data_IF_355993936234
#
_entry.id   IF_355993936234
#
_cell.length_a   1.000
_cell.length_b   1.000
_cell.length_c   1.000
_cell.angle_alpha   90.00
_cell.angle_beta   90.00
_cell.angle_gamma   90.00
#
_symmetry.space_group_name_H-M   'P 1'
#
loop_
_entity.id
_entity.type
_entity.pdbx_description
1 polymer ?
#
# COMPACT_ATOMS: atom_id res chain seq x y z
N UNK A 1 11.41 15.45 -17.45
CA UNK A 1 9.67 15.54 -17.49
C UNK A 1 9.06 15.25 -15.77
N UNK A 2 7.82 15.35 -15.31
CA UNK A 2 6.72 15.05 -14.48
C UNK A 2 6.86 13.97 -14.19
N UNK A 3 7.08 13.15 -12.93
CA UNK A 3 6.35 11.62 -12.27
C UNK A 3 5.34 11.36 -13.49
N UNK A 4 4.36 12.05 -12.88
CA UNK A 4 2.90 11.66 -13.86
C UNK A 4 2.59 11.36 -14.61
N UNK A 5 3.80 12.53 -15.69
CA UNK A 5 3.90 12.51 -17.17
C UNK A 5 4.41 11.13 -17.76
N UNK A 6 5.39 10.19 -16.94
CA UNK A 6 5.69 9.08 -17.05
C UNK A 6 5.53 7.92 -16.88
N UNK A 7 4.51 8.14 -16.06
CA UNK A 7 3.59 6.89 -15.58
C UNK A 7 2.10 6.97 -16.39
N UNK A 8 2.17 8.12 -17.19
CA UNK A 8 1.06 8.15 -18.08
C UNK A 8 1.48 7.30 -19.79
N UNK A 9 2.17 7.90 -20.21
CA UNK A 9 3.48 7.28 -20.68
C UNK A 9 3.23 5.53 -20.62
N UNK A 10 4.09 5.49 -20.10
CA UNK A 10 4.42 4.15 -19.41
C UNK A 10 3.11 3.29 -19.66
N UNK A 11 1.54 3.42 -19.25
CA UNK A 11 0.76 3.34 -18.54
C UNK A 11 -0.09 2.91 -20.48
N UNK A 12 0.14 3.86 -21.12
CA UNK A 12 -0.89 4.09 -22.33
C UNK A 12 0.59 2.61 -23.11
N UNK A 13 1.81 2.90 -23.17
CA UNK A 13 2.69 2.12 -23.95
C UNK A 13 2.57 0.59 -23.43
N UNK A 14 2.18 0.21 -22.21
CA UNK A 14 1.72 -0.80 -21.95
C UNK A 14 0.48 -1.36 -22.27
N UNK A 15 -0.81 -0.55 -22.44
CA UNK A 15 -1.90 -0.84 -23.00
C UNK A 15 -1.78 -1.22 -24.39
N UNK A 16 -1.14 -0.79 -25.08
CA UNK A 16 -0.61 -0.76 -26.26
C UNK A 16 0.22 -2.28 -26.73
N UNK A 17 1.15 -2.67 -25.60
CA UNK A 17 1.81 -3.62 -25.84
C UNK A 17 0.70 -4.62 -25.54
N UNK A 18 -0.14 -4.75 -24.75
CA UNK A 18 -0.53 -5.91 -24.01
C UNK A 18 -1.88 -6.28 -25.02
N UNK A 19 -2.23 -4.89 -26.07
CA UNK A 19 -2.84 -4.99 -27.21
C UNK A 19 -2.38 -6.05 -27.97
N UNK A 20 -1.63 -5.81 -28.81
CA UNK A 20 -0.92 -5.91 -29.97
C UNK A 20 -0.29 -7.55 -30.11
N UNK A 21 0.51 -7.84 -28.71
CA UNK A 21 1.12 -9.14 -28.39
C UNK A 21 0.39 -9.92 -28.46
N UNK A 22 0.92 -11.09 -29.40
CA UNK A 22 -0.37 -11.93 -29.59
C UNK A 22 -0.14 -12.95 -28.13
N UNK A 23 -1.26 -13.57 -27.96
CA UNK A 23 -1.55 -14.26 -26.23
C UNK A 23 -0.95 -15.91 -27.00
N UNK A 24 -0.77 -15.98 -28.51
CA UNK A 24 -0.37 -17.59 -28.55
C UNK A 24 1.09 -18.06 -28.44
N UNK A 25 2.00 -17.13 -27.82
CA UNK A 25 3.27 -17.35 -27.41
C UNK A 25 3.35 -17.00 -26.20
N UNK A 26 3.20 -18.58 -25.38
CA UNK A 26 2.95 -18.75 -24.08
C UNK A 26 4.15 -18.19 -23.27
N UNK A 27 4.92 -17.72 -23.63
CA UNK A 27 6.25 -17.16 -22.93
C UNK A 27 6.28 -15.76 -22.88
N UNK A 28 5.38 -14.88 -23.40
CA UNK A 28 5.14 -13.39 -22.95
C UNK A 28 4.50 -13.00 -22.23
N UNK A 29 3.27 -13.84 -22.10
CA UNK A 29 2.20 -13.41 -20.62
C UNK A 29 2.75 -14.35 -19.47
N UNK A 30 4.09 -14.98 -19.30
CA UNK A 30 4.97 -15.41 -18.33
C UNK A 30 5.96 -14.42 -17.99
N UNK A 31 6.50 -13.90 -19.04
CA UNK A 31 7.81 -13.04 -18.59
C UNK A 31 6.90 -11.39 -18.06
N UNK A 32 5.63 -11.31 -18.73
CA UNK A 32 5.28 -9.80 -17.98
C UNK A 32 4.43 -10.19 -17.16
N UNK A 33 4.44 -11.65 -16.72
CA UNK A 33 3.74 -11.40 -15.17
C UNK A 33 4.55 -11.71 -14.35
N UNK A 34 6.36 -11.73 -14.53
CA UNK A 34 7.34 -12.33 -13.39
C UNK A 34 8.00 -10.67 -13.62
N UNK A 35 7.56 -9.72 -14.32
CA UNK A 35 7.98 -8.02 -14.64
C UNK A 35 6.38 -7.71 -13.35
N UNK A 36 5.22 -7.70 -13.52
CA UNK A 36 4.82 -7.20 -12.47
C UNK A 36 5.06 -7.97 -11.58
N UNK A 37 5.17 -9.03 -11.12
CA UNK A 37 5.69 -9.42 -9.44
C UNK A 37 6.95 -8.72 -9.24
N UNK A 38 7.89 -8.95 -10.11
CA UNK A 38 9.13 -7.91 -9.33
C UNK A 38 8.54 -6.29 -8.90
N UNK A 39 7.95 -5.80 -9.91
CA UNK A 39 7.45 -4.11 -9.71
C UNK A 39 6.25 -4.04 -8.16
N UNK A 40 5.94 -5.28 -8.19
CA UNK A 40 5.34 -5.03 -7.16
C UNK A 40 6.03 -5.15 -5.71
N UNK A 41 6.90 -6.24 -5.88
CA UNK A 41 7.58 -6.60 -4.82
C UNK A 41 8.51 -5.72 -4.43
N UNK A 42 9.40 -5.00 -5.55
CA UNK A 42 10.19 -3.60 -5.16
C UNK A 42 9.09 -2.86 -4.38
N UNK A 43 7.86 -2.51 -4.95
CA UNK A 43 6.75 -1.59 -4.52
C UNK A 43 6.97 -1.53 -2.62
N UNK A 44 6.41 -2.71 -2.48
CA UNK A 44 6.08 -3.19 -1.34
C UNK A 44 7.51 -3.09 -0.08
N UNK A 45 8.66 -3.08 -0.64
CA UNK A 45 9.87 -3.28 0.18
C UNK A 45 10.37 -1.75 0.70
N UNK A 46 9.71 -0.97 0.13
CA UNK A 46 10.09 0.27 0.60
C UNK A 46 8.73 0.75 1.63
N UNK A 47 7.22 -0.03 1.88
CA UNK A 47 6.32 0.58 1.93
C UNK A 47 6.33 0.52 3.46
N UNK A 48 7.13 -0.20 4.04
CA UNK A 48 6.82 -0.69 5.45
C UNK A 48 7.53 0.02 6.47
N UNK A 49 8.69 0.65 5.97
CA UNK A 49 9.91 1.41 6.86
C UNK A 49 9.73 2.77 6.45
N UNK A 50 8.64 3.24 5.34
CA UNK A 50 8.31 4.20 4.58
C UNK A 50 7.11 4.41 5.88
N UNK A 51 6.06 3.77 5.81
CA UNK A 51 4.88 4.15 6.68
C UNK A 51 5.54 3.79 8.29
N UNK A 52 6.42 3.08 8.41
CA UNK A 52 7.15 3.27 10.31
C UNK A 52 7.34 4.42 10.69
N UNK A 53 8.72 5.06 9.54
CA UNK A 53 9.46 6.74 10.43
C UNK A 53 8.47 7.51 9.92
N UNK A 54 7.77 7.76 9.02
CA UNK A 54 7.06 8.33 8.05
C UNK A 54 5.80 8.83 9.12
N UNK A 55 5.54 8.00 9.86
CA UNK A 55 4.33 8.11 10.89
C UNK A 55 4.70 8.68 12.13
N UNK A 56 5.97 7.60 12.91
CA UNK A 56 6.30 7.92 13.96
C UNK A 56 6.97 9.48 13.59
N UNK A 57 8.02 10.35 12.95
CA UNK A 57 8.25 11.31 13.26
C UNK A 57 6.98 12.28 12.76
N UNK A 58 5.98 12.41 11.82
CA UNK A 58 4.95 13.27 12.06
C UNK A 58 4.07 13.08 13.37
N UNK A 59 4.43 12.33 13.90
CA UNK A 59 3.69 12.83 15.48
C UNK A 59 4.58 13.51 16.15
N UNK A 60 5.98 12.92 16.52
CA UNK A 60 6.71 13.73 16.89
C UNK A 60 6.84 15.46 16.60
N UNK A 61 6.67 15.83 15.46
CA UNK A 61 6.66 16.91 15.04
C UNK A 61 5.33 17.31 15.22
N UNK A 62 4.61 17.21 14.81
CA UNK A 62 2.63 17.45 15.25
C UNK A 62 2.68 17.90 16.92
N UNK A 63 3.81 16.84 18.14
CA UNK A 63 3.39 17.54 19.00
C UNK A 63 4.04 18.18 19.63
N UNK A 64 5.28 18.61 18.82
CA UNK A 64 6.16 19.82 19.23
C UNK A 64 5.69 20.63 18.91
N UNK A 65 4.65 21.31 18.06
CA UNK A 65 4.27 22.32 17.58
C UNK A 65 2.74 22.55 18.33
N UNK A 66 2.40 22.04 19.62
CA UNK A 66 1.66 21.84 20.35
C UNK A 66 -0.05 21.90 19.45
N UNK A 67 -0.22 21.39 18.30
CA UNK A 67 -1.13 21.07 17.40
C UNK A 67 -1.99 20.58 16.96
N UNK A 68 -1.57 19.27 17.67
CA UNK A 68 -1.36 17.65 17.76
C UNK A 68 -3.14 17.05 17.84
N UNK A 69 -3.71 17.98 19.06
CA UNK A 69 -5.14 17.20 19.11
C UNK A 69 -6.20 18.21 17.89
N UNK A 70 -5.81 19.26 17.57
CA UNK A 70 -6.64 19.52 16.57
C UNK A 70 -6.51 19.02 14.89
N UNK A 71 -5.39 18.55 14.81
CA UNK A 71 -4.71 18.01 13.60
C UNK A 71 -5.31 16.35 13.01
N UNK A 72 -4.99 16.23 14.54
CA UNK A 72 -5.70 14.62 14.67
C UNK A 72 -7.27 14.31 14.20
N UNK A 73 -7.81 15.76 15.30
CA UNK A 73 -9.56 15.48 14.90
C UNK A 73 -9.83 15.70 13.79
N UNK A 74 -8.96 16.39 13.06
CA UNK A 74 -9.35 16.76 11.50
C UNK A 74 -8.93 15.47 10.45
N UNK A 75 -7.68 15.29 10.86
CA UNK A 75 -7.04 13.68 10.02
C UNK A 75 -8.14 12.51 10.63
N UNK A 76 -8.51 12.43 11.33
CA UNK A 76 -9.52 11.12 11.80
C UNK A 76 -10.64 11.66 11.02
N UNK A 77 -11.47 12.89 11.11
CA UNK A 77 -12.57 12.58 10.59
C UNK A 77 -12.56 12.70 8.73
N UNK A 78 -11.91 12.81 8.14
CA UNK A 78 -11.11 12.99 7.11
C UNK A 78 -11.07 11.40 6.43
N UNK A 79 -10.27 10.58 7.53
CA UNK A 79 -10.14 9.49 7.02
C UNK A 79 -11.45 8.72 7.31
N UNK A 80 -12.08 8.54 8.31
CA UNK A 80 -13.53 8.07 8.38
C UNK A 80 -14.50 8.74 6.87
N UNK A 81 -14.71 10.01 7.16
CA UNK A 81 -15.33 10.75 5.49
C UNK A 81 -15.08 9.96 4.36
N UNK A 82 -13.69 9.75 3.92
CA UNK A 82 -13.34 9.53 2.51
C UNK A 82 -13.48 7.79 2.68
N UNK A 83 -13.27 6.81 4.14
CA UNK A 83 -13.84 5.50 3.85
C UNK A 83 -15.05 5.21 3.98
N UNK A 84 -16.24 6.41 3.85
CA UNK A 84 -17.68 6.46 4.00
C UNK A 84 -17.95 6.75 2.66
N UNK A 85 -17.09 7.89 1.64
CA UNK A 85 -17.78 8.26 0.65
C UNK A 85 -16.91 6.59 -0.36
N UNK A 86 -15.64 6.27 0.24
CA UNK A 86 -15.84 5.30 -0.69
C UNK A 86 -16.23 3.84 -0.97
N UNK A 87 -17.10 3.58 0.39
CA UNK A 87 -18.20 2.43 0.78
C UNK A 87 -19.44 2.68 -0.31
N UNK A 88 -19.97 4.03 0.29
CA UNK A 88 -21.46 5.00 -0.97
C UNK A 88 -20.70 4.27 -2.33
N UNK A 89 -20.40 5.15 -3.06
CA UNK A 89 -19.64 4.68 -4.46
C UNK A 89 -19.58 3.34 -4.68
N UNK A 90 -18.53 2.57 -4.43
CA UNK A 90 -18.76 1.19 -4.57
C UNK A 90 -20.00 0.37 -4.08
N UNK A 91 -20.55 0.56 -3.38
CA UNK A 91 -22.24 0.05 -2.81
C UNK A 91 -23.19 0.42 -4.00
N UNK A 92 -23.15 1.70 -4.72
CA UNK A 92 -24.16 2.48 -5.58
C UNK A 92 -23.42 1.86 -6.83
N UNK A 93 -22.00 1.82 -7.34
CA UNK A 93 -21.69 1.04 -8.55
C UNK A 93 -22.07 -0.62 -8.76
N UNK A 94 -21.88 -1.28 -7.58
CA UNK A 94 -22.45 -2.79 -7.33
C UNK A 94 -23.87 -2.47 -7.82
N UNK A 95 -24.96 -1.45 -7.12
CA UNK A 95 -26.01 -1.60 -7.22
C UNK A 95 -26.41 -0.86 -8.93
N UNK A 96 -25.41 0.13 -9.33
CA UNK A 96 -26.43 0.33 -10.85
C UNK A 96 -25.43 -0.22 -11.90
N UNK A 97 -24.70 -1.08 -11.74
CA UNK A 97 -23.94 -2.13 -12.42
C UNK A 97 -24.73 -3.64 -13.02
N UNK A 98 -25.05 -3.28 -11.93
CA UNK A 98 -25.95 -5.10 -12.14
C UNK A 98 -25.41 -6.34 -12.40
N UNK A 99 -24.06 -6.98 -11.89
CA UNK A 99 -23.05 -7.63 -12.71
C UNK A 99 -24.04 -8.74 -12.73
N UNK A 100 -24.12 -9.35 -14.20
CA UNK A 100 -24.63 -10.75 -14.52
C UNK A 100 -24.19 -11.42 -13.47
N UNK A 101 -24.83 -12.02 -12.71
CA UNK A 101 -24.60 -13.45 -12.23
C UNK A 101 -24.09 -14.14 -12.23
N UNK A 102 -22.78 -14.24 -11.76
CA UNK A 102 -21.52 -14.83 -11.39
C UNK A 102 -22.40 -16.34 -11.48
N UNK A 103 -21.98 -17.39 -12.65
CA UNK A 103 -22.61 -18.70 -12.08
C UNK A 103 -21.97 -19.44 -10.89
N UNK A 104 -22.54 -19.77 -9.42
CA UNK A 104 -21.94 -20.42 -8.48
C UNK A 104 -20.76 -21.53 -9.10
N UNK A 105 -19.59 -20.97 -8.90
CA UNK A 105 -18.84 -22.08 -9.52
C UNK A 105 -18.74 -23.11 -7.68
N UNK A 106 -19.29 -24.21 -8.09
CA UNK A 106 -19.20 -25.45 -7.02
C UNK A 106 -17.92 -25.58 -7.13
N UNK A 107 -16.67 -24.80 -6.83
CA UNK A 107 -15.67 -24.94 -5.88
C UNK A 107 -16.04 -24.69 -4.53
N UNK A 108 -15.42 -25.78 -4.15
CA UNK A 108 -15.10 -26.30 -2.31
C UNK A 108 -14.42 -25.15 -2.06
N UNK A 109 -14.86 -23.93 -1.95
CA UNK A 109 -14.39 -22.76 -1.72
C UNK A 109 -14.04 -23.08 0.11
N UNK A 110 -13.20 -23.28 0.36
CA UNK A 110 -13.47 -23.23 1.94
C UNK A 110 -13.63 -21.56 2.26
N UNK A 111 -14.88 -21.47 2.78
CA UNK A 111 -15.20 -20.31 2.81
C UNK A 111 -13.87 -19.52 3.75
N UNK A 112 -13.43 -18.63 3.50
CA UNK A 112 -12.46 -17.97 4.66
C UNK A 112 -13.29 -17.90 5.71
N UNK A 113 -13.27 -18.26 7.23
CA UNK A 113 -13.46 -17.88 7.96
C UNK A 113 -13.32 -16.46 7.87
N UNK A 114 -14.13 -15.50 7.82
CA UNK A 114 -14.28 -14.28 8.72
C UNK A 114 -13.63 -13.97 9.25
N UNK A 115 -12.38 -13.15 9.65
CA UNK A 115 -11.55 -13.60 11.28
C UNK A 115 -12.28 -12.94 12.21
N UNK A 116 -12.17 -13.58 13.32
CA UNK A 116 -12.89 -12.89 14.44
C UNK A 116 -12.50 -11.57 14.85
N UNK A 117 -13.37 -10.94 15.66
CA UNK A 117 -13.29 -9.11 15.89
C UNK A 117 -11.58 -9.70 16.80
N UNK A 118 -11.67 -10.88 17.26
CA UNK A 118 -10.47 -10.72 18.76
C UNK A 118 -9.52 -11.14 18.03
N UNK A 119 -9.52 -11.66 16.56
CA UNK A 119 -8.58 -12.18 16.00
C UNK A 119 -7.80 -11.11 15.34
N UNK A 120 -8.43 -10.40 14.66
CA UNK A 120 -8.23 -8.72 14.36
C UNK A 120 -7.63 -8.14 15.23
N UNK A 121 -7.57 -8.00 16.91
CA UNK A 121 -6.86 -7.08 17.71
C UNK A 121 -5.86 -7.99 17.80
N UNK A 122 -5.61 -9.24 18.04
CA UNK A 122 -4.26 -10.00 18.39
C UNK A 122 -3.41 -9.90 17.07
N UNK A 123 -3.93 -9.88 15.48
CA UNK A 123 -3.06 -9.80 14.78
C UNK A 123 -2.25 -8.24 14.57
N UNK A 124 -2.50 -6.99 15.35
CA UNK A 124 -2.89 -6.07 15.83
C UNK A 124 -1.24 -5.69 16.30
N UNK A 125 -0.76 -6.54 17.62
CA UNK A 125 0.22 -6.50 18.41
C UNK A 125 0.54 -8.06 18.23
N UNK A 126 1.21 -8.31 17.19
CA UNK A 126 1.86 -9.61 17.04
C UNK A 126 2.97 -9.83 18.24
N UNK A 127 3.21 -11.19 18.40
CA UNK A 127 3.98 -11.50 19.44
C UNK A 127 5.49 -11.41 19.54
N UNK A 128 5.78 -10.77 18.20
CA UNK A 128 7.03 -10.21 18.43
C UNK A 128 7.47 -8.90 17.94
N UNK A 129 7.62 -7.61 18.04
CA UNK A 129 7.57 -6.41 17.75
C UNK A 129 8.59 -6.68 16.55
N UNK A 130 9.33 -7.19 16.23
CA UNK A 130 10.44 -7.40 14.73
C UNK A 130 9.10 -8.03 14.07
N UNK A 131 8.68 -8.79 14.31
CA UNK A 131 7.02 -10.00 13.37
C UNK A 131 6.37 -8.46 12.71
N UNK A 132 6.27 -7.40 13.34
CA UNK A 132 5.63 -6.58 12.56
C UNK A 132 5.96 -6.12 11.17
N UNK A 133 7.46 -6.27 11.10
CA UNK A 133 8.02 -5.95 9.72
C UNK A 133 8.12 -7.06 8.98
N UNK A 134 8.21 -8.39 9.39
CA UNK A 134 8.19 -9.51 8.54
C UNK A 134 6.98 -10.22 8.45
N UNK A 135 5.91 -9.73 8.59
CA UNK A 135 4.96 -10.13 7.80
C UNK A 135 4.92 -9.50 6.08
N UNK A 136 4.71 -10.72 5.55
CA UNK A 136 4.15 -9.75 3.64
C UNK A 136 3.33 -8.83 3.12
N UNK A 137 3.63 -7.68 3.84
CA UNK A 137 3.30 -6.84 3.02
C UNK A 137 1.32 -5.99 2.79
N UNK A 138 0.97 -7.58 3.54
CA UNK A 138 -0.74 -7.20 3.04
C UNK A 138 -1.33 -6.02 4.01
N UNK A 139 -0.71 -6.15 5.36
CA UNK A 139 -1.50 -5.67 6.29
C UNK A 139 -0.46 -4.59 7.02
N UNK A 140 -1.04 -3.11 7.03
CA UNK A 140 -0.02 -2.20 7.77
C UNK A 140 -0.16 -1.70 8.71
N UNK A 141 -1.71 -2.08 9.20
CA UNK A 141 -2.31 -1.94 10.69
C UNK A 141 -0.96 -1.66 11.67
N UNK A 142 -0.32 -2.98 12.23
CA UNK A 142 0.63 -3.38 13.35
C UNK A 142 1.67 -2.49 13.15
N UNK A 143 2.61 -2.36 12.02
CA UNK A 143 3.48 -0.96 11.62
C UNK A 143 3.10 0.34 11.74
N UNK A 144 1.51 0.47 11.46
CA UNK A 144 1.65 2.35 12.01
C UNK A 144 1.12 2.21 13.55
N UNK A 145 0.83 1.45 13.73
CA UNK A 145 0.32 1.17 15.20
C UNK A 145 2.07 1.16 16.32
N UNK A 146 2.58 0.53 15.88
CA UNK A 146 4.43 0.08 16.64
C UNK A 146 4.35 1.68 16.23
N UNK A 147 4.14 2.47 15.09
CA UNK A 147 4.79 3.80 14.73
C UNK A 147 4.50 5.05 15.42
N UNK A 148 2.95 4.90 15.91
CA UNK A 148 2.60 5.75 17.11
C UNK A 148 2.86 5.74 18.32
N UNK A 149 3.15 4.00 18.98
CA UNK A 149 3.69 3.98 20.19
C UNK A 149 4.89 4.68 20.12
N UNK A 150 5.55 4.25 19.37
CA UNK A 150 6.86 5.00 19.04
C UNK A 150 6.91 6.31 19.13
N UNK A 151 6.34 7.03 18.49
CA UNK A 151 5.97 8.39 17.99
C UNK A 151 5.65 9.38 19.54
N UNK A 152 4.74 8.60 20.40
CA UNK A 152 4.26 9.10 21.51
C UNK A 152 5.74 8.93 22.47
N UNK A 153 6.20 7.83 22.85
CA UNK A 153 6.91 7.79 23.80
C UNK A 153 8.29 8.42 23.21
N UNK A 154 8.64 9.06 22.25
CA UNK A 154 9.90 9.77 22.00
C UNK A 154 9.62 10.97 22.81
N UNK A 155 8.08 11.32 22.98
CA UNK A 155 7.63 13.08 23.20
C UNK A 155 8.01 13.02 24.80
N UNK A 156 8.05 11.79 24.99
CA UNK A 156 7.14 11.64 26.89
C UNK A 156 8.62 11.79 27.73
N UNK A 157 9.43 11.77 27.47
CA UNK A 157 10.63 11.43 27.87
C UNK A 157 11.81 12.86 28.15
N UNK A 158 11.71 13.68 27.17
CA UNK A 158 12.65 15.04 27.38
C UNK A 158 13.98 14.85 26.83
N UNK A 159 15.01 14.97 27.55
CA UNK A 159 16.25 15.38 26.60
C UNK A 159 16.94 13.87 26.91
N UNK A 160 16.45 12.52 27.29
CA UNK A 160 16.72 11.74 26.58
C UNK A 160 16.52 11.00 25.27
N UNK A 161 15.66 11.05 24.87
CA UNK A 161 15.01 10.77 23.77
C UNK A 161 16.01 11.61 22.57
N UNK A 162 16.04 12.87 22.74
CA UNK A 162 16.43 13.41 21.07
C UNK A 162 17.10 12.87 20.68
N UNK A 163 18.49 11.75 20.79
CA UNK A 163 19.20 10.77 19.96
C UNK A 163 18.15 9.78 19.08
N UNK A 164 17.33 9.25 19.99
CA UNK A 164 16.57 8.61 19.15
C UNK A 164 15.67 8.83 18.33
N UNK A 165 14.77 10.30 18.51
CA UNK A 165 14.14 11.40 17.38
C UNK A 165 15.30 11.57 16.63
N UNK A 166 16.44 11.92 16.51
CA UNK A 166 17.60 12.33 15.61
C UNK A 166 17.19 10.99 14.12
N UNK A 167 17.44 9.97 15.17
CA UNK A 167 17.63 8.68 14.37
C UNK A 167 16.12 7.96 13.71
N UNK A 168 15.24 8.25 14.00
CA UNK A 168 13.70 8.18 13.44
C UNK A 168 13.85 9.14 12.32
N UNK A 169 14.13 10.46 12.60
CA UNK A 169 14.18 11.54 11.12
C UNK A 169 15.00 11.52 10.94
N UNK A 170 16.76 11.18 10.84
CA UNK A 170 17.53 10.44 10.09
C UNK A 170 16.61 8.99 9.01
N UNK A 171 16.06 8.05 9.51
CA UNK A 171 15.33 6.85 9.01
C UNK A 171 14.21 7.40 8.24
N UNK A 172 13.48 8.57 8.12
CA UNK A 172 12.17 9.00 7.28
C UNK A 172 13.06 9.78 6.12
N UNK A 173 14.29 10.13 6.32
CA UNK A 173 15.12 10.85 5.24
C UNK A 173 15.20 9.83 4.37
N UNK A 174 16.47 9.23 4.67
CA UNK A 174 16.64 7.64 4.25
C UNK A 174 15.82 7.31 3.53
N UNK A 175 14.62 6.40 3.92
CA UNK A 175 13.17 5.66 3.00
C UNK A 175 12.48 6.82 2.19
N UNK A 176 12.68 7.28 2.44
CA UNK A 176 11.70 8.97 1.92
C UNK A 176 12.76 8.89 0.35
N UNK A 177 14.01 9.00 0.57
CA UNK A 177 15.04 9.55 -0.94
C UNK A 177 15.00 8.06 -1.40
N UNK A 178 15.06 6.55 -0.73
CA UNK A 178 14.69 5.70 -1.09
C UNK A 178 13.99 5.11 -1.98
N UNK A 179 12.22 5.64 -1.32
CA UNK A 179 11.05 5.65 -1.94
C UNK A 179 10.95 6.56 -3.79
N UNK A 180 11.54 7.69 -3.56
CA UNK A 180 12.00 8.40 -5.20
C UNK A 180 12.44 7.97 -5.79
N UNK A 181 13.36 7.17 -5.55
CA UNK A 181 14.61 6.36 -6.92
C UNK A 181 13.27 5.07 -6.91
N UNK A 182 13.02 4.22 -5.93
CA UNK A 182 12.06 3.12 -6.16
C UNK A 182 10.59 3.71 -7.05
N UNK A 183 9.90 5.28 -7.34
CA UNK A 183 9.55 5.24 -7.68
C UNK A 183 9.45 5.39 -9.29
N UNK A 184 10.73 6.57 -9.20
CA UNK A 184 11.09 6.78 -10.33
C UNK A 184 11.64 5.07 -11.65
N UNK A 185 11.91 4.40 -10.77
CA UNK A 185 12.02 3.04 -11.60
C UNK A 185 10.70 2.46 -11.57
N UNK A 186 9.85 2.18 -10.60
CA UNK A 186 8.70 1.74 -11.09
C UNK A 186 7.89 2.27 -12.19
N UNK A 187 8.51 3.56 -12.33
CA UNK A 187 7.30 4.08 -13.85
C UNK A 187 7.30 3.70 -14.65
N UNK A 188 9.05 2.90 -14.82
CA UNK A 188 9.37 2.10 -16.09
C UNK A 188 8.44 0.97 -16.17
N UNK A 189 8.32 0.35 -14.83
CA UNK A 189 7.46 -0.89 -14.80
C UNK A 189 6.12 -1.02 -14.95
N UNK A 190 5.52 0.22 -14.89
CA UNK A 190 4.44 -0.01 -14.88
C UNK A 190 3.89 -0.04 -16.49
N UNK A 191 4.61 0.06 -17.63
CA UNK A 191 4.54 -0.89 -19.03
C UNK A 191 4.47 -2.31 -18.56
N UNK A 192 5.09 -2.87 -18.14
CA UNK A 192 4.44 -4.21 -17.91
C UNK A 192 3.67 -5.01 -16.89
N UNK A 193 3.31 -3.65 -16.21
CA UNK A 193 1.86 -4.27 -15.29
C UNK A 193 0.92 -3.89 -16.45
N UNK A 194 0.72 -2.65 -16.62
CA UNK A 194 -0.44 -2.34 -17.47
C UNK A 194 -0.29 -3.71 -18.71
N UNK A 195 0.92 -3.90 -19.63
CA UNK A 195 0.80 -4.86 -20.62
C UNK A 195 0.17 -6.31 -19.97
N UNK A 196 0.73 -6.77 -18.87
CA UNK A 196 0.08 -7.93 -18.41
C UNK A 196 -1.34 -7.92 -18.13
N UNK A 197 -2.04 -6.77 -17.36
CA UNK A 197 -3.57 -6.74 -17.00
C UNK A 197 -4.85 -6.87 -18.26
N UNK A 198 -3.92 -6.34 -19.46
CA UNK A 198 -4.29 -6.08 -20.58
C UNK A 198 -4.54 -7.43 -21.47
N UNK A 199 -3.36 -8.26 -21.53
CA UNK A 199 -3.26 -9.67 -21.81
C UNK A 199 -4.35 -10.69 -20.64
N UNK A 200 -4.53 -10.18 -19.31
CA UNK A 200 -5.23 -11.24 -18.78
C UNK A 200 -6.62 -10.89 -19.40
N UNK A 201 -7.43 -9.50 -19.32
CA UNK A 201 -8.28 -9.41 -19.43
C UNK A 201 -8.91 -9.84 -21.20
N UNK A 202 -7.80 -10.34 -21.57
CA UNK A 202 -7.67 -10.95 -22.98
C UNK A 202 -7.99 -12.30 -23.09
N UNK A 203 -7.12 -13.05 -22.12
CA UNK A 203 -7.33 -14.36 -22.22
C UNK A 203 -8.56 -14.80 -21.60
N UNK A 204 -9.37 -14.33 -20.67
CA UNK A 204 -11.11 -14.28 -20.48
C UNK A 204 -12.04 -14.18 -21.03
N UNK A 205 -11.82 -13.02 -22.17
CA UNK A 205 -13.11 -12.93 -23.05
C UNK A 205 -13.13 -13.96 -24.08
#
# INVERSE_FOLDING_TARGET
>A
MKLWMRILIGSVIGVLLGLYLPLAGGDSVGVFRRITEIVVSIGRYAVFPLAFFGVAIALFELREDRTTGTTYGKAALLMVASTGAMVIVGTLGILLLSPRRIPPIFQEARVPLLPSISDLFLDVFPQNFFAVFAQSGSYLLPVTVAAVLIGLVLYSEGSGTLAAGDVIDAGSQLFYRLNSWLVEALAVGVIGVAAYFVMQLRSVS
#
